data_IF_025171820460
#
_entry.id   IF_025171820460
#
_cell.length_a   1.000
_cell.length_b   1.000
_cell.length_c   1.000
_cell.angle_alpha   90.00
_cell.angle_beta   90.00
_cell.angle_gamma   90.00
#
_symmetry.space_group_name_H-M   'P 1'
#
loop_
_entity.id
_entity.type
_entity.pdbx_description
1 polymer ?
#
# COMPACT_ATOMS: atom_id res chain seq x y z
N UNK A 1 1.33 -5.64 15.98
CA UNK A 1 1.00 -4.43 15.50
C UNK A 1 1.89 -4.73 14.01
N UNK A 2 1.10 -4.78 12.90
CA UNK A 2 1.52 -5.27 11.84
C UNK A 2 1.36 -3.76 10.82
N UNK A 3 1.88 -3.31 9.54
CA UNK A 3 2.05 -2.57 8.25
C UNK A 3 1.72 -3.29 7.09
N UNK A 4 0.50 -2.97 6.31
CA UNK A 4 0.42 -2.92 5.11
C UNK A 4 0.79 -1.88 3.81
N UNK A 5 1.38 -2.39 2.66
CA UNK A 5 1.57 -1.54 1.50
C UNK A 5 1.07 -1.28 0.80
N UNK A 6 0.99 0.44 0.61
CA UNK A 6 0.11 0.36 -0.74
C UNK A 6 -0.52 -0.42 -1.97
N UNK A 7 1.18 -0.98 -2.23
CA UNK A 7 1.16 -2.01 -3.14
C UNK A 7 1.64 -3.63 -2.44
N UNK A 8 0.86 -3.53 -1.60
CA UNK A 8 0.24 -5.30 -0.93
C UNK A 8 -0.18 -6.14 -2.14
N UNK A 9 0.17 -7.68 -1.50
CA UNK A 9 0.04 -8.66 -2.45
C UNK A 9 -1.33 -9.35 -1.71
N UNK A 10 -2.02 -8.68 -0.92
CA UNK A 10 -2.95 -9.46 -0.12
C UNK A 10 -4.09 -7.75 0.00
N UNK A 11 -5.42 -8.53 -0.44
CA UNK A 11 -6.46 -7.27 0.00
C UNK A 11 -6.94 -6.99 1.22
N UNK A 12 -7.11 -6.02 1.52
CA UNK A 12 -7.28 -4.85 3.03
C UNK A 12 -8.25 -5.54 3.89
N UNK A 13 -9.51 -5.85 2.58
CA UNK A 13 -10.58 -6.62 3.40
C UNK A 13 -10.14 -7.77 4.12
N UNK A 14 -8.95 -8.52 3.67
CA UNK A 14 -8.76 -9.51 4.06
C UNK A 14 -8.50 -9.71 5.68
N UNK A 15 -7.64 -8.34 5.73
CA UNK A 15 -7.05 -8.16 6.84
C UNK A 15 -7.32 -7.58 8.05
N UNK A 16 -9.17 -7.07 7.76
CA UNK A 16 -9.77 -6.66 8.48
C UNK A 16 -10.30 -8.13 9.75
N UNK A 17 -9.69 -9.09 9.42
CA UNK A 17 -9.92 -10.41 10.43
C UNK A 17 -9.29 -10.50 11.17
N UNK A 18 -8.37 -10.03 11.48
CA UNK A 18 -6.95 -9.68 12.20
C UNK A 18 -7.22 -8.50 13.28
N UNK A 19 -7.96 -9.07 14.37
CA UNK A 19 -7.59 -8.36 16.13
C UNK A 19 -6.65 -7.91 16.55
N UNK A 20 -5.35 -6.77 15.94
CA UNK A 20 -4.45 -6.86 16.34
C UNK A 20 -4.11 -4.99 15.77
N UNK A 21 -3.24 -4.12 16.14
CA UNK A 21 -3.01 -2.99 15.99
C UNK A 21 -2.36 -3.21 14.67
N UNK A 22 -3.40 -2.21 14.03
CA UNK A 22 -3.06 -2.10 12.09
C UNK A 22 -2.93 -0.45 11.44
N UNK A 23 -1.32 -0.80 10.62
CA UNK A 23 -1.01 0.90 9.85
C UNK A 23 -1.02 0.10 9.04
N UNK A 24 -1.52 1.05 8.08
CA UNK A 24 -1.46 1.30 6.56
C UNK A 24 -0.29 2.16 6.04
N UNK A 25 0.41 1.62 5.10
CA UNK A 25 1.44 3.12 4.73
C UNK A 25 0.60 3.08 3.13
N UNK A 26 0.79 4.33 3.10
CA UNK A 26 -0.09 5.45 2.25
C UNK A 26 0.82 5.81 0.86
N UNK A 27 0.69 6.12 0.03
CA UNK A 27 1.29 7.04 -1.15
C UNK A 27 0.18 8.19 -1.75
N UNK A 28 0.45 9.66 -1.47
CA UNK A 28 -0.62 10.48 -2.10
C UNK A 28 -0.65 10.38 -3.61
N UNK A 29 -2.07 10.38 -4.03
CA UNK A 29 -1.73 10.19 -5.70
C UNK A 29 -2.19 11.40 -5.97
N UNK A 30 -1.41 12.07 -6.92
CA UNK A 30 -2.64 13.33 -7.82
C UNK A 30 -3.50 12.84 -8.28
N UNK A 31 -3.79 11.49 -8.38
CA UNK A 31 -5.76 11.61 -8.68
C UNK A 31 -6.20 11.32 -7.45
N UNK A 32 -7.66 12.36 -7.21
CA UNK A 32 -7.74 12.51 -5.67
C UNK A 32 -8.99 11.56 -5.56
N UNK A 33 -9.65 11.13 -6.59
CA UNK A 33 -10.29 9.71 -6.48
C UNK A 33 -10.13 8.56 -6.30
N UNK A 34 -8.80 8.88 -6.22
CA UNK A 34 -7.81 7.25 -6.29
C UNK A 34 -7.57 7.53 -4.13
N UNK A 35 -7.10 8.56 -3.68
CA UNK A 35 -6.86 8.83 -2.80
C UNK A 35 -8.27 8.55 -1.82
N UNK A 36 -9.42 9.02 -1.98
CA UNK A 36 -10.37 8.56 -1.51
C UNK A 36 -10.99 7.63 -1.44
N UNK A 37 -10.56 6.81 -2.45
CA UNK A 37 -11.26 5.51 -2.21
C UNK A 37 -10.45 4.57 -1.57
N UNK A 38 -8.88 4.32 -1.67
CA UNK A 38 -8.00 4.02 -0.80
C UNK A 38 -8.22 4.35 0.97
N UNK A 39 -8.80 5.40 0.93
CA UNK A 39 -8.68 5.82 2.89
C UNK A 39 -10.29 5.28 3.00
N UNK A 40 -11.12 5.30 2.00
CA UNK A 40 -12.14 4.60 2.36
C UNK A 40 -12.57 3.01 2.82
N UNK A 41 -11.87 2.26 2.12
CA UNK A 41 -11.34 0.69 2.05
C UNK A 41 -10.05 0.58 3.27
N UNK A 42 -9.63 1.50 3.68
CA UNK A 42 -8.84 1.49 4.93
C UNK A 42 -9.89 1.73 6.18
N UNK A 43 -10.12 2.90 5.93
CA UNK A 43 -11.37 2.98 7.12
C UNK A 43 -12.13 1.89 7.60
N UNK A 44 -13.04 1.42 6.41
CA UNK A 44 -13.40 0.20 6.14
C UNK A 44 -13.29 -1.31 7.06
N UNK A 45 -11.65 -1.42 6.82
CA UNK A 45 -11.40 -2.43 7.01
C UNK A 45 -10.63 -2.25 8.81
N UNK A 46 -10.55 -1.28 9.24
CA UNK A 46 -10.47 -0.63 11.28
C UNK A 46 -8.93 -0.87 10.96
N UNK A 47 -8.36 -0.28 9.83
CA UNK A 47 -6.81 -0.06 10.25
C UNK A 47 -6.66 1.50 11.25
N UNK A 48 -5.83 1.39 12.43
CA UNK A 48 -5.69 2.23 13.69
C UNK A 48 -4.43 3.58 13.17
N UNK A 49 -3.86 3.54 12.02
CA UNK A 49 -3.30 4.50 11.44
C UNK A 49 -2.56 4.23 10.10
N UNK A 50 -2.98 6.01 9.73
CA UNK A 50 -2.13 5.89 8.10
C UNK A 50 -0.61 6.24 8.04
N UNK A 51 0.07 5.98 7.62
CA UNK A 51 1.81 6.18 7.33
C UNK A 51 1.95 6.66 6.07
N UNK A 52 1.76 8.11 6.00
CA UNK A 52 2.08 8.70 5.15
C UNK A 52 3.30 8.67 4.54
N UNK A 53 3.75 8.25 3.12
CA UNK A 53 5.14 8.44 2.34
C UNK A 53 5.34 9.73 1.76
N UNK A 54 6.64 10.35 2.07
CA UNK A 54 6.93 11.76 1.98
C UNK A 54 7.40 11.71 0.78
N UNK A 55 8.93 10.73 0.89
CA UNK A 55 10.33 10.49 0.48
C UNK A 55 10.46 10.33 -1.01
N UNK A 56 9.43 9.64 -1.55
CA UNK A 56 9.23 9.05 -3.36
C UNK A 56 8.44 9.28 -4.04
N UNK A 57 8.58 10.96 -4.42
CA UNK A 57 7.56 11.68 -5.44
C UNK A 57 7.92 10.72 -7.09
N UNK A 58 9.35 9.88 -6.88
CA UNK A 58 9.71 9.60 -7.89
C UNK A 58 10.26 7.86 -7.52
N UNK A 59 10.13 7.26 -8.61
CA UNK A 59 10.86 5.56 -8.28
C UNK A 59 12.35 6.27 -7.93
N UNK A 60 13.33 5.59 -6.86
CA UNK A 60 14.92 5.59 -6.85
C UNK A 60 14.91 4.78 -7.58
N UNK A 61 16.24 5.34 -8.09
CA UNK A 61 17.37 4.33 -9.15
C UNK A 61 17.45 3.05 -8.42
N UNK A 62 16.82 1.92 -8.54
CA UNK A 62 17.44 0.21 -7.89
C UNK A 62 18.44 -0.25 -9.06
N UNK A 63 19.78 -0.18 -9.38
CA UNK A 63 20.36 -0.61 -10.50
C UNK A 63 20.54 -1.99 -10.67
N UNK A 64 20.06 -2.73 -9.11
CA UNK A 64 20.06 -4.35 -9.15
C UNK A 64 18.70 -4.93 -9.63
N UNK A 65 18.02 -4.42 -9.46
CA UNK A 65 16.62 -4.48 -9.74
C UNK A 65 16.36 -4.29 -11.58
N UNK A 66 17.22 -3.39 -12.13
CA UNK A 66 17.74 -3.44 -13.63
C UNK A 66 18.29 -4.35 -14.32
N UNK A 67 19.22 -4.79 -13.75
CA UNK A 67 19.99 -5.98 -13.68
C UNK A 67 20.04 -7.25 -13.60
N UNK A 68 19.00 -7.37 -12.49
CA UNK A 68 18.48 -8.90 -12.00
C UNK A 68 17.16 -8.76 -12.77
N UNK A 69 16.51 -7.93 -13.97
CA UNK A 69 15.77 -7.72 -14.26
C UNK A 69 14.32 -8.51 -13.61
N UNK A 70 14.18 -7.70 -12.48
CA UNK A 70 12.85 -8.24 -11.57
C UNK A 70 11.74 -7.76 -12.57
N UNK A 71 10.41 -8.83 -11.97
CA UNK A 71 9.17 -8.42 -12.51
C UNK A 71 8.59 -9.13 -11.02
N UNK A 72 7.11 -8.52 -11.49
CA UNK A 72 5.77 -8.92 -10.63
C UNK A 72 5.59 -10.17 -11.16
N UNK A 73 5.22 -10.76 -10.19
CA UNK A 73 4.04 -12.33 -10.64
C UNK A 73 2.98 -11.59 -10.14
N UNK A 74 1.59 -12.47 -11.02
CA UNK A 74 0.50 -11.93 -11.78
C UNK A 74 -0.54 -11.67 -10.41
N UNK A 75 0.21 -11.03 -9.05
CA UNK A 75 -0.92 -10.74 -7.81
C UNK A 75 -0.28 -9.65 -7.13
N UNK A 76 -0.84 -8.19 -7.69
CA UNK A 76 -0.61 -7.18 -7.09
C UNK A 76 -2.08 -6.63 -7.16
N UNK A 77 -2.42 -6.22 -5.55
CA UNK A 77 -3.95 -5.55 -5.64
C UNK A 77 -3.58 -4.42 -5.18
N UNK A 78 -3.42 -3.42 -6.31
CA UNK A 78 -3.67 -2.18 -6.37
C UNK A 78 -5.10 -1.51 -6.25
N UNK A 79 -5.20 -0.44 -5.11
CA UNK A 79 -6.02 -0.11 -5.07
C UNK A 79 -7.64 -0.97 -4.36
#
# INVERSE_FOLDING_TARGET
MFGLSTIGTVPIEELSKFNTPKMFQFYYHKDHGINDAVLDRVKASSFDVIALTVDTITFGNRERDFKNRIYISSKTYTW
#
